data_IF_071169690444
#
_entry.id   IF_071169690444
#
_cell.length_a   1.000
_cell.length_b   1.000
_cell.length_c   1.000
_cell.angle_alpha   90.00
_cell.angle_beta   90.00
_cell.angle_gamma   90.00
#
_symmetry.space_group_name_H-M   'P 1'
#
loop_
_entity.id
_entity.type
_entity.pdbx_description
1 polymer ?
#
# COMPACT_ATOMS: atom_id res chain seq x y z
N UNK A 1 -20.30 -0.32 55.95
CA UNK A 1 -19.43 -1.19 55.12
C UNK A 1 -20.22 -0.99 54.01
N UNK A 2 -21.54 -1.65 53.58
CA UNK A 2 -21.59 -2.03 52.56
C UNK A 2 -22.48 -0.84 51.58
N UNK A 3 -22.75 0.02 51.87
CA UNK A 3 -22.92 1.02 51.13
C UNK A 3 -21.25 1.76 50.78
N UNK A 4 -20.39 1.58 51.43
CA UNK A 4 -19.18 2.52 50.94
C UNK A 4 -18.72 1.53 49.61
N UNK A 5 -18.95 -0.35 49.69
CA UNK A 5 -18.62 -1.04 49.05
C UNK A 5 -19.25 -0.90 47.83
N UNK A 6 -20.88 -0.85 48.02
CA UNK A 6 -21.23 -0.24 46.89
C UNK A 6 -21.28 0.80 45.74
N UNK A 7 -20.62 2.16 47.04
CA UNK A 7 -20.29 3.15 45.84
C UNK A 7 -18.69 2.74 45.04
N UNK A 8 -17.79 2.03 45.83
CA UNK A 8 -16.68 1.43 45.08
C UNK A 8 -16.66 0.70 44.11
N UNK A 9 -18.21 -0.13 44.01
CA UNK A 9 -18.51 -0.82 42.78
C UNK A 9 -19.01 -0.15 41.86
N UNK A 10 -20.09 0.88 42.07
CA UNK A 10 -20.55 1.62 41.32
C UNK A 10 -19.34 2.42 40.46
N UNK A 11 -18.26 2.84 41.28
CA UNK A 11 -17.52 3.78 40.92
C UNK A 11 -15.83 2.83 39.57
N UNK A 12 -16.47 1.40 40.36
CA UNK A 12 -15.37 0.69 39.29
C UNK A 12 -15.95 0.51 38.02
N UNK A 13 -17.14 0.21 37.86
CA UNK A 13 -18.09 -0.08 36.68
C UNK A 13 -18.22 1.26 35.91
N UNK A 14 -18.80 2.16 36.24
CA UNK A 14 -18.47 3.60 35.57
C UNK A 14 -17.26 4.36 34.96
N UNK A 15 -15.99 3.60 35.63
CA UNK A 15 -14.81 3.62 35.14
C UNK A 15 -14.38 2.62 33.83
N UNK A 16 -14.73 1.29 33.99
CA UNK A 16 -14.80 0.63 33.36
C UNK A 16 -15.35 0.55 31.64
N UNK A 17 -16.21 1.83 31.60
CA UNK A 17 -16.78 2.01 30.08
C UNK A 17 -16.12 2.70 29.30
N UNK A 18 -14.78 2.71 29.80
CA UNK A 18 -13.89 3.57 28.39
C UNK A 18 -13.83 2.63 27.49
N UNK A 19 -14.69 2.98 25.93
CA UNK A 19 -14.88 2.95 25.21
C UNK A 19 -13.43 3.01 24.36
N UNK A 20 -12.50 1.26 24.04
CA UNK A 20 -11.45 1.93 23.04
C UNK A 20 -11.91 2.38 22.01
N UNK A 21 -11.97 3.45 21.38
CA UNK A 21 -12.04 3.94 20.09
C UNK A 21 -10.66 4.08 19.84
N UNK A 22 -10.60 2.55 18.94
CA UNK A 22 -9.45 2.94 18.12
C UNK A 22 -9.93 3.45 17.16
N UNK A 23 -9.12 4.65 17.21
CA UNK A 23 -9.33 5.45 15.54
C UNK A 23 -8.93 5.08 14.50
N UNK A 24 -10.17 4.66 13.66
CA UNK A 24 -10.64 4.22 12.41
C UNK A 24 -9.74 5.16 11.15
N UNK A 25 -8.64 4.75 10.71
CA UNK A 25 -7.60 5.28 10.13
C UNK A 25 -7.33 4.99 8.36
N UNK A 26 -7.71 5.60 7.62
CA UNK A 26 -6.67 4.90 6.45
C UNK A 26 -6.03 6.06 5.95
N UNK A 27 -4.98 5.49 5.78
CA UNK A 27 -3.78 6.06 5.12
C UNK A 27 -3.77 5.39 3.41
N UNK A 28 -3.39 6.34 2.90
CA UNK A 28 -2.86 6.57 1.36
C UNK A 28 -1.91 6.82 1.32
N UNK A 29 -0.48 6.10 0.43
CA UNK A 29 0.42 6.81 -0.26
C UNK A 29 0.45 5.77 -1.15
N UNK A 30 1.78 6.54 -2.12
CA UNK A 30 1.94 6.09 -3.92
C UNK A 30 2.94 6.76 -4.40
N UNK A 31 3.15 6.11 -5.04
CA UNK A 31 4.53 6.70 -6.11
C UNK A 31 4.53 5.95 -7.41
N UNK A 32 4.56 7.28 -8.22
CA UNK A 32 4.59 7.35 -10.39
C UNK A 32 6.50 7.39 -10.04
N UNK A 33 6.63 6.62 -11.30
CA UNK A 33 7.58 6.86 -11.88
C UNK A 33 7.35 6.67 -13.48
N UNK A 34 8.19 7.43 -14.13
CA UNK A 34 7.95 7.49 -15.57
C UNK A 34 9.10 7.80 -16.31
N UNK A 35 10.04 7.61 -16.90
CA UNK A 35 10.82 7.63 -17.37
C UNK A 35 11.32 7.65 -18.99
N UNK A 36 11.54 8.28 -19.99
CA UNK A 36 11.48 7.67 -21.23
C UNK A 36 13.21 6.96 -21.56
N UNK A 37 13.39 5.91 -22.40
CA UNK A 37 14.48 5.56 -22.40
C UNK A 37 14.62 5.25 -23.94
N UNK A 38 15.63 5.63 -24.50
CA UNK A 38 16.50 6.06 -26.03
C UNK A 38 17.71 4.75 -26.40
N UNK A 39 17.31 3.64 -27.10
CA UNK A 39 18.53 3.12 -27.41
C UNK A 39 18.32 2.77 -29.05
N UNK A 40 20.23 3.22 -29.28
CA UNK A 40 20.19 2.76 -30.73
C UNK A 40 20.84 1.17 -30.85
N UNK A 41 20.37 0.11 -31.68
CA UNK A 41 20.87 -0.45 -31.74
C UNK A 41 20.69 -1.48 -30.50
N UNK A 42 19.51 -1.72 -29.61
CA UNK A 42 19.22 -2.78 -28.39
C UNK A 42 19.20 -3.81 -29.34
N UNK A 43 19.85 -5.12 -28.60
CA UNK A 43 19.91 -6.37 -29.24
C UNK A 43 19.74 -6.55 -30.84
N UNK A 44 20.59 -5.78 -31.17
CA UNK A 44 21.18 -6.02 -33.17
C UNK A 44 21.92 -7.05 -32.94
N UNK A 45 22.04 -8.02 -32.60
CA UNK A 45 22.77 -8.98 -32.43
C UNK A 45 22.14 -10.29 -32.00
N UNK A 46 20.83 -10.13 -32.60
CA UNK A 46 19.40 -11.43 -32.20
C UNK A 46 19.43 -12.58 -33.16
N UNK A 47 19.90 -13.96 -32.92
CA UNK A 47 20.18 -14.78 -33.72
C UNK A 47 19.23 -15.35 -34.74
N UNK A 48 18.36 -14.58 -35.15
CA UNK A 48 17.82 -14.43 -36.25
C UNK A 48 18.47 -14.79 -37.94
N UNK A 49 18.66 -15.03 -39.02
CA UNK A 49 18.86 -15.23 -40.38
C UNK A 49 18.47 -13.49 -41.10
N UNK A 50 17.49 -12.92 -40.59
CA UNK A 50 17.17 -12.01 -41.31
C UNK A 50 17.49 -10.17 -40.83
N UNK A 51 18.39 -10.22 -40.12
CA UNK A 51 18.50 -9.09 -39.33
C UNK A 51 18.27 -7.73 -38.89
N UNK A 52 16.44 -7.93 -39.04
CA UNK A 52 16.23 -6.64 -38.65
C UNK A 52 15.39 -6.41 -37.60
N UNK A 53 16.11 -5.11 -37.01
CA UNK A 53 15.76 -4.45 -36.06
C UNK A 53 14.35 -4.93 -34.61
N UNK A 54 14.59 -5.82 -33.91
CA UNK A 54 13.85 -6.53 -32.79
C UNK A 54 12.97 -5.78 -32.24
N UNK A 55 13.38 -4.57 -32.13
CA UNK A 55 12.60 -3.83 -30.97
C UNK A 55 12.61 -2.44 -30.74
N UNK A 56 11.75 -1.40 -30.18
CA UNK A 56 11.42 -0.06 -30.65
C UNK A 56 13.03 0.87 -30.38
N UNK A 57 13.24 1.79 -30.77
CA UNK A 57 14.06 2.82 -30.35
C UNK A 57 13.71 3.47 -29.25
N UNK A 58 12.71 3.90 -28.77
CA UNK A 58 12.20 4.44 -28.06
C UNK A 58 11.32 3.81 -27.29
N UNK A 59 11.37 3.71 -25.63
CA UNK A 59 10.12 2.91 -24.40
C UNK A 59 9.92 3.98 -23.22
N UNK A 60 8.87 4.01 -22.93
CA UNK A 60 8.18 4.38 -21.85
C UNK A 60 8.15 3.53 -21.12
N UNK A 61 8.82 3.95 -20.03
CA UNK A 61 8.57 3.11 -18.55
C UNK A 61 7.95 3.65 -17.84
N UNK A 62 6.88 2.87 -17.15
CA UNK A 62 5.91 3.14 -16.02
C UNK A 62 6.25 2.38 -15.07
N UNK A 63 5.21 2.86 -13.49
CA UNK A 63 5.51 2.41 -12.69
C UNK A 63 4.59 3.13 -11.72
N UNK A 64 3.41 2.79 -11.03
CA UNK A 64 2.60 3.45 -10.37
C UNK A 64 2.00 2.39 -9.53
N UNK A 65 2.31 2.60 -7.76
CA UNK A 65 2.43 2.32 -6.70
C UNK A 65 1.25 2.98 -6.10
N UNK A 66 -0.10 2.05 -6.00
CA UNK A 66 -1.00 2.40 -4.89
C UNK A 66 -0.87 1.59 -3.58
N UNK A 67 -1.21 2.30 -2.14
CA UNK A 67 -1.02 1.35 -1.05
C UNK A 67 -1.83 2.16 -0.02
N UNK A 68 -3.17 1.04 0.29
CA UNK A 68 -4.08 1.52 1.34
C UNK A 68 -4.09 1.13 2.81
N UNK A 69 -4.00 1.56 3.90
CA UNK A 69 -3.38 0.84 5.04
C UNK A 69 -5.01 1.36 6.03
N UNK A 70 -5.34 0.42 6.35
CA UNK A 70 -6.36 0.77 7.32
C UNK A 70 -6.55 0.04 8.17
N UNK A 71 -6.81 0.62 9.14
CA UNK A 71 -6.45 0.63 10.70
C UNK A 71 -7.91 0.91 11.17
N UNK A 72 -8.43 -0.47 11.95
CA UNK A 72 -9.76 -0.40 12.56
C UNK A 72 -9.26 -0.52 13.85
N UNK A 73 -8.79 -1.02 14.27
CA UNK A 73 -8.05 -1.22 16.06
C UNK A 73 -6.38 -1.58 15.87
N UNK A 74 -5.87 -1.93 17.18
CA UNK A 74 -4.67 -2.38 17.54
C UNK A 74 -4.36 -3.32 17.22
N UNK A 75 -5.24 -4.51 17.06
CA UNK A 75 -5.46 -5.93 16.72
C UNK A 75 -5.44 -6.34 15.19
N UNK A 76 -6.43 -5.18 14.46
CA UNK A 76 -6.78 -5.44 13.26
C UNK A 76 -6.37 -4.16 12.47
N UNK A 77 -5.19 -4.67 11.57
CA UNK A 77 -4.62 -3.72 10.67
C UNK A 77 -4.51 -4.48 9.32
N UNK A 78 -5.09 -3.68 7.96
CA UNK A 78 -5.01 -4.48 7.19
C UNK A 78 -4.70 -3.28 5.86
N UNK A 79 -3.39 -3.90 4.84
CA UNK A 79 -3.27 -2.99 3.63
C UNK A 79 -3.80 -3.78 2.62
N UNK A 80 -3.81 -3.04 1.79
CA UNK A 80 -4.36 -3.41 0.24
C UNK A 80 -3.12 -2.42 -0.83
N UNK A 81 -2.57 -3.15 -1.57
CA UNK A 81 -1.77 -2.59 -2.60
C UNK A 81 -1.36 -3.21 -3.95
N UNK A 82 -1.70 -2.09 -4.41
CA UNK A 82 -1.40 -2.50 -5.73
C UNK A 82 -0.16 -1.77 -6.63
N UNK A 83 0.33 -2.46 -7.57
CA UNK A 83 1.38 -1.62 -8.48
C UNK A 83 0.67 -2.35 -10.49
N UNK A 84 0.75 -1.24 -10.86
CA UNK A 84 0.62 -0.91 -12.57
C UNK A 84 1.78 -0.34 -12.59
N UNK A 85 2.60 -1.52 -13.88
CA UNK A 85 3.67 -1.43 -14.40
C UNK A 85 3.42 -2.56 -15.87
N UNK A 86 4.46 -1.58 -16.76
CA UNK A 86 4.76 -2.45 -17.57
C UNK A 86 4.59 -3.33 -18.14
N UNK A 87 4.49 -4.43 -18.96
CA UNK A 87 4.07 -5.51 -19.13
C UNK A 87 4.51 -5.76 -20.37
N UNK A 88 5.88 -5.59 -21.02
CA UNK A 88 6.62 -5.76 -21.81
C UNK A 88 6.42 -7.41 -22.53
#
# INVERSE_FOLDING_TARGET
>A
MRKTLLCLACCLLALGVARANAATEVKMAGDARVYGMFFENRNWTSWNATGTKTEDTFEIWERFRLRADFVASEAVKFRLATMVGDQT
#
